data_IF_033201136178
#
_entry.id   IF_033201136178
#
_cell.length_a   1.000
_cell.length_b   1.000
_cell.length_c   1.000
_cell.angle_alpha   90.00
_cell.angle_beta   90.00
_cell.angle_gamma   90.00
#
_symmetry.space_group_name_H-M   'P 1'
#
loop_
_entity.id
_entity.type
_entity.pdbx_description
1 polymer ?
#
# COMPACT_ATOMS: atom_id res chain seq x y z
N UNK A 1 -18.88 -29.23 -5.06
CA UNK A 1 -18.80 -28.38 -4.15
C UNK A 1 -17.10 -28.36 -3.61
N UNK A 2 -16.45 -27.10 -4.86
CA UNK A 2 -15.03 -26.94 -3.60
C UNK A 2 -15.35 -26.05 -2.83
N UNK A 3 -15.30 -25.98 -1.32
CA UNK A 3 -14.57 -25.25 -0.33
C UNK A 3 -13.48 -24.78 -0.86
N UNK A 4 -12.72 -24.35 -1.47
CA UNK A 4 -11.03 -23.82 -1.74
C UNK A 4 -10.69 -22.58 -0.08
N UNK A 5 -10.34 -23.40 0.87
CA UNK A 5 -9.72 -22.83 2.61
C UNK A 5 -8.86 -21.83 2.14
N UNK A 6 -8.73 -20.52 1.89
CA UNK A 6 -8.09 -19.57 1.41
C UNK A 6 -7.29 -19.23 2.67
N UNK A 7 -5.74 -20.28 1.98
CA UNK A 7 -4.81 -20.35 3.08
C UNK A 7 -4.25 -19.02 3.14
N UNK A 8 -4.59 -17.88 4.69
CA UNK A 8 -3.85 -16.88 4.38
C UNK A 8 -2.40 -17.42 5.05
N UNK A 9 -1.10 -17.48 4.73
CA UNK A 9 -0.07 -17.61 5.47
C UNK A 9 0.58 -16.58 6.14
N UNK A 10 0.42 -17.08 7.51
CA UNK A 10 0.76 -16.25 8.83
C UNK A 10 1.98 -16.29 8.75
N UNK A 11 2.94 -14.71 8.84
CA UNK A 11 4.07 -14.72 9.43
C UNK A 11 4.21 -15.07 10.75
N UNK A 12 5.99 -16.04 10.69
CA UNK A 12 6.49 -16.13 12.21
C UNK A 12 6.47 -14.84 12.54
N UNK A 13 6.24 -14.85 13.74
CA UNK A 13 6.53 -13.62 14.38
C UNK A 13 5.42 -13.03 15.36
N UNK A 14 4.16 -12.86 15.06
CA UNK A 14 3.17 -12.29 15.78
C UNK A 14 2.25 -13.47 16.85
N UNK A 15 2.06 -13.01 17.81
CA UNK A 15 1.00 -13.59 18.99
C UNK A 15 0.04 -13.83 18.15
N UNK A 16 -1.19 -14.63 18.74
CA UNK A 16 -2.71 -15.16 17.97
C UNK A 16 -3.49 -13.62 18.59
N UNK A 17 -3.38 -12.85 19.67
CA UNK A 17 -4.18 -12.04 19.68
C UNK A 17 -3.80 -10.88 18.64
N UNK A 18 -2.33 -10.44 18.61
CA UNK A 18 -2.00 -9.27 17.70
C UNK A 18 -2.57 -10.14 16.05
N UNK A 19 -2.25 -11.22 15.56
CA UNK A 19 -2.74 -11.59 14.60
C UNK A 19 -4.27 -11.46 14.62
N UNK A 20 -4.79 -11.68 15.03
CA UNK A 20 -6.33 -11.39 15.09
C UNK A 20 -6.74 -9.81 14.90
N UNK A 21 -6.21 -8.81 15.46
CA UNK A 21 -6.34 -7.38 15.18
C UNK A 21 -5.65 -7.45 13.43
N UNK A 22 -4.60 -7.92 13.37
CA UNK A 22 -3.95 -7.59 11.97
C UNK A 22 -5.31 -8.00 10.92
N UNK A 23 -5.56 -9.43 11.25
CA UNK A 23 -6.77 -10.18 9.93
C UNK A 23 -7.80 -9.14 10.12
N UNK A 24 -8.37 -8.68 11.29
CA UNK A 24 -9.44 -7.43 11.02
C UNK A 24 -9.06 -6.40 10.34
N UNK A 25 -7.84 -5.40 10.31
CA UNK A 25 -6.96 -4.55 9.86
C UNK A 25 -7.37 -4.96 8.49
N UNK A 26 -6.83 -6.06 7.98
CA UNK A 26 -6.83 -6.26 6.61
C UNK A 26 -8.33 -6.41 5.99
N UNK A 27 -9.17 -7.03 6.59
CA UNK A 27 -10.58 -6.82 6.08
C UNK A 27 -11.10 -5.48 5.95
N UNK A 28 -10.69 -4.52 6.82
CA UNK A 28 -10.80 -3.19 6.47
C UNK A 28 -10.66 -2.48 5.57
N UNK A 29 -8.95 -2.67 5.08
CA UNK A 29 -7.87 -2.54 4.14
C UNK A 29 -8.25 -2.66 2.71
N UNK A 30 -9.38 -4.00 2.72
CA UNK A 30 -9.54 -4.68 1.79
C UNK A 30 -10.71 -3.89 1.03
N UNK A 31 -12.20 -3.20 1.94
CA UNK A 31 -12.72 -2.51 1.78
C UNK A 31 -12.80 -1.07 1.43
N UNK A 32 -11.20 -0.39 1.83
CA UNK A 32 -10.42 0.76 0.96
C UNK A 32 -10.24 0.36 -0.14
N UNK A 33 -9.61 -0.41 -0.67
CA UNK A 33 -9.45 -0.48 -1.89
C UNK A 33 -10.04 -1.28 -2.92
N UNK A 34 -11.04 -0.88 -2.41
CA UNK A 34 -12.62 -1.31 -3.77
C UNK A 34 -13.04 0.52 -3.27
N UNK A 35 -12.33 1.87 -2.91
CA UNK A 35 -13.42 3.23 -2.86
C UNK A 35 -13.17 3.68 -4.11
N UNK A 36 -13.77 4.13 -4.84
CA UNK A 36 -13.77 4.71 -6.43
C UNK A 36 -12.91 6.00 -6.45
N UNK A 37 -12.20 6.63 -4.98
CA UNK A 37 -11.03 7.81 -4.90
C UNK A 37 -10.10 6.83 -5.05
N UNK A 38 -9.36 5.51 -4.74
CA UNK A 38 -8.37 4.84 -5.11
C UNK A 38 -8.61 4.04 -6.65
N UNK A 39 -9.48 3.10 -6.58
CA UNK A 39 -9.59 2.75 -8.00
C UNK A 39 -9.33 3.79 -9.15
N UNK A 40 -10.12 4.71 -9.23
CA UNK A 40 -10.02 6.26 -10.55
C UNK A 40 -8.54 6.62 -10.90
N UNK A 41 -7.86 6.35 -9.41
CA UNK A 41 -6.93 7.08 -9.18
C UNK A 41 -6.02 6.11 -9.91
N UNK A 42 -5.83 4.99 -9.64
CA UNK A 42 -4.71 4.09 -10.45
C UNK A 42 -5.23 3.47 -11.48
N UNK A 43 -6.05 3.57 -12.10
CA UNK A 43 -7.31 3.35 -13.37
C UNK A 43 -6.44 4.66 -14.63
N UNK A 44 -6.35 6.48 -13.50
CA UNK A 44 -5.59 7.40 -14.16
C UNK A 44 -4.68 7.14 -14.97
N UNK A 45 -3.61 6.91 -13.46
CA UNK A 45 -2.24 6.60 -13.76
C UNK A 45 -1.62 5.87 -15.04
N UNK A 46 -2.62 4.22 -14.60
CA UNK A 46 -1.84 2.98 -15.76
C UNK A 46 -2.61 3.25 -17.28
N UNK A 47 -3.32 4.26 -17.15
CA UNK A 47 -4.10 4.58 -18.81
C UNK A 47 -2.63 5.93 -19.18
N UNK A 48 -2.66 6.89 -18.37
CA UNK A 48 -1.43 7.98 -18.48
C UNK A 48 -0.51 8.39 -17.77
N UNK A 49 0.07 7.33 -17.72
CA UNK A 49 1.13 7.67 -17.01
C UNK A 49 2.15 9.18 -17.02
N UNK A 50 2.44 9.83 -15.93
CA UNK A 50 2.79 11.04 -16.05
C UNK A 50 4.33 11.05 -16.63
N UNK A 51 5.02 12.14 -17.52
CA UNK A 51 5.87 12.13 -17.61
C UNK A 51 6.62 12.07 -16.97
N UNK A 52 6.77 12.95 -15.96
CA UNK A 52 7.96 13.33 -14.38
C UNK A 52 7.64 11.51 -13.65
N UNK A 53 6.87 10.95 -13.75
CA UNK A 53 6.70 9.77 -12.75
C UNK A 53 7.29 8.83 -13.61
N UNK A 54 7.27 8.45 -15.42
CA UNK A 54 8.03 7.51 -15.83
C UNK A 54 9.23 8.02 -15.69
N UNK A 55 9.69 9.23 -15.62
CA UNK A 55 11.35 9.52 -15.66
C UNK A 55 12.06 9.78 -14.25
N UNK A 56 11.46 9.45 -13.30
CA UNK A 56 11.94 9.22 -11.75
C UNK A 56 12.36 8.32 -11.41
N UNK A 57 13.44 7.97 -11.19
CA UNK A 57 14.29 6.99 -10.62
C UNK A 57 14.60 6.88 -9.56
N UNK A 58 15.12 5.99 -8.42
CA UNK A 58 15.66 5.50 -7.48
C UNK A 58 16.31 6.71 -6.53
N UNK A 59 17.31 7.03 -7.09
CA UNK A 59 18.08 8.09 -7.08
C UNK A 59 18.11 9.20 -6.82
N UNK A 60 17.51 9.88 -7.43
CA UNK A 60 16.09 11.25 -7.63
C UNK A 60 15.17 10.98 -6.57
N UNK A 61 15.00 10.08 -6.34
CA UNK A 61 13.39 10.01 -5.39
C UNK A 61 13.98 10.11 -3.89
N UNK A 62 15.39 9.13 -3.92
CA UNK A 62 15.63 9.58 -2.39
C UNK A 62 16.93 11.20 -1.70
N UNK A 63 17.22 11.81 -2.89
CA UNK A 63 17.41 13.49 -2.81
C UNK A 63 16.30 14.32 -2.67
N UNK A 64 14.78 13.46 -3.00
CA UNK A 64 13.35 14.58 -3.03
C UNK A 64 12.98 14.56 -1.34
N UNK A 65 13.04 15.75 -0.67
CA UNK A 65 12.53 15.82 0.43
C UNK A 65 10.93 15.95 0.76
N UNK A 66 10.30 15.48 1.51
CA UNK A 66 8.62 15.69 1.84
C UNK A 66 8.14 17.00 1.67
N UNK A 67 8.59 17.95 1.49
CA UNK A 67 8.06 19.21 0.88
C UNK A 67 8.60 19.86 -0.66
N UNK A 68 8.90 18.64 -1.53
CA UNK A 68 8.97 18.79 -2.89
C UNK A 68 7.78 18.65 -3.44
N UNK A 69 7.07 19.62 -4.57
CA UNK A 69 5.81 19.63 -5.02
C UNK A 69 5.90 18.50 -5.59
N UNK A 70 6.77 17.73 -6.63
CA UNK A 70 6.82 16.13 -6.76
C UNK A 70 6.00 15.15 -5.44
N UNK A 71 6.94 15.31 -5.29
CA UNK A 71 5.96 14.73 -3.85
C UNK A 71 5.13 14.63 -2.93
N UNK A 72 4.76 15.86 -3.07
CA UNK A 72 3.57 16.44 -1.92
C UNK A 72 2.14 16.12 -3.14
N UNK A 73 2.46 16.24 -4.37
CA UNK A 73 1.22 15.66 -4.92
C UNK A 73 0.66 14.69 -4.89
N UNK A 74 1.31 13.96 -4.51
CA UNK A 74 1.27 12.16 -4.44
C UNK A 74 0.12 11.85 -2.99
N UNK A 75 0.45 13.22 -1.89
CA UNK A 75 -0.51 12.96 -0.65
C UNK A 75 -1.52 14.11 -0.58
N UNK A 76 -1.28 14.97 -1.32
CA UNK A 76 -2.60 16.42 -2.07
C UNK A 76 -3.35 15.78 -3.15
N UNK A 77 -3.30 14.94 -3.87
CA UNK A 77 -4.51 13.96 -4.55
C UNK A 77 -5.64 13.54 -4.16
N UNK A 78 -6.62 13.35 -4.98
CA UNK A 78 -8.02 12.51 -4.24
C UNK A 78 -7.67 11.61 -3.78
N UNK A 79 -6.86 10.51 -3.77
CA UNK A 79 -6.54 9.35 -3.25
C UNK A 79 -5.59 9.56 -1.51
N UNK A 80 -4.74 10.30 -1.70
CA UNK A 80 -3.93 10.75 -1.30
C UNK A 80 -4.83 11.19 0.22
N UNK A 81 -6.08 12.42 0.16
CA UNK A 81 -7.08 12.73 0.93
C UNK A 81 -7.74 11.91 1.26
N UNK A 82 -7.97 10.87 0.57
CA UNK A 82 -8.82 9.57 1.11
C UNK A 82 -7.65 8.73 2.02
N UNK A 83 -6.56 8.40 1.41
CA UNK A 83 -5.51 7.30 2.70
C UNK A 83 -5.69 8.54 3.50
N UNK A 84 -5.84 9.31 3.53
CA UNK A 84 -5.38 10.90 4.84
C UNK A 84 -7.06 10.81 6.07
N UNK A 85 -8.18 10.80 5.03
CA UNK A 85 -8.86 10.28 6.32
C UNK A 85 -9.24 8.95 6.79
N UNK A 86 -8.44 8.19 6.54
CA UNK A 86 -8.39 6.42 7.25
C UNK A 86 -6.78 6.82 8.20
N UNK A 87 -6.48 7.60 8.20
CA UNK A 87 -5.17 7.72 9.39
C UNK A 87 -5.52 7.53 10.87
N UNK A 88 -5.08 5.81 11.29
CA UNK A 88 -5.20 5.96 13.09
C UNK A 88 -4.41 6.39 14.08
N UNK A 89 -4.22 5.99 14.97
CA UNK A 89 -3.28 5.87 15.63
C UNK A 89 -2.07 4.52 15.21
N UNK A 90 -2.97 3.58 14.41
CA UNK A 90 -2.61 1.74 14.21
C UNK A 90 -1.67 2.08 12.68
N UNK A 91 -2.63 3.43 12.00
CA UNK A 91 -2.07 2.83 10.48
C UNK A 91 -0.84 3.88 10.05
N UNK A 92 0.30 3.43 10.46
CA UNK A 92 2.19 4.29 10.35
C UNK A 92 2.01 4.91 9.13
N UNK A 93 1.64 3.73 7.81
CA UNK A 93 1.84 4.45 6.68
C UNK A 93 0.70 3.86 5.81
N UNK A 94 0.43 4.76 4.59
CA UNK A 94 -0.39 3.55 3.56
C UNK A 94 0.02 4.60 2.70
N UNK A 95 -0.02 3.48 0.90
CA UNK A 95 0.45 3.70 -0.50
C UNK A 95 -0.08 3.20 -1.11
N UNK A 96 -0.46 3.61 -2.26
CA UNK A 96 -1.24 3.29 -3.65
C UNK A 96 -0.27 3.10 -4.46
N UNK A 97 -0.21 1.72 -5.07
CA UNK A 97 0.43 1.64 -6.37
C UNK A 97 0.40 1.65 -7.80
N UNK A 98 0.65 1.48 -8.72
CA UNK A 98 -0.12 1.32 -9.87
C UNK A 98 0.05 0.09 -10.25
N UNK A 99 -0.40 -0.49 -11.40
CA UNK A 99 0.09 -1.70 -12.14
C UNK A 99 1.89 -1.94 -12.50
N UNK A 100 2.42 -1.33 -12.50
CA UNK A 100 4.11 -1.05 -12.90
C UNK A 100 4.46 -0.49 -11.31
N UNK A 101 3.92 -0.76 -10.48
CA UNK A 101 4.85 -0.80 -9.06
C UNK A 101 5.43 0.97 -8.61
N UNK A 102 4.76 2.13 -9.45
CA UNK A 102 4.84 3.22 -9.29
C UNK A 102 3.91 4.28 -8.35
N UNK A 103 4.29 4.65 -7.61
CA UNK A 103 3.68 5.71 -6.75
C UNK A 103 2.51 6.22 -7.57
N UNK A 104 0.65 5.94 -6.82
CA UNK A 104 -0.35 6.91 -6.98
C UNK A 104 -0.52 7.79 -6.40
N UNK A 105 -0.70 7.43 -4.72
CA UNK A 105 -0.82 7.89 -3.61
C UNK A 105 -0.23 7.45 -2.30
N UNK A 106 0.35 8.48 -1.31
CA UNK A 106 0.36 8.03 0.09
C UNK A 106 0.32 8.96 0.88
N UNK A 107 0.03 8.02 2.07
CA UNK A 107 -0.04 9.35 3.92
C UNK A 107 1.63 10.09 3.81
N UNK A 108 2.62 9.10 3.22
CA UNK A 108 4.03 9.66 3.45
C UNK A 108 4.88 9.44 2.86
N UNK A 109 6.12 10.20 2.36
CA UNK A 109 7.02 9.71 1.51
C UNK A 109 7.53 8.49 1.72
N UNK A 110 7.45 7.30 0.42
CA UNK A 110 8.15 6.25 0.99
C UNK A 110 9.96 5.63 0.70
N UNK A 111 10.67 4.74 1.50
CA UNK A 111 11.82 4.86 0.83
C UNK A 111 11.89 4.29 -0.60
N UNK A 112 11.50 4.03 -1.17
CA UNK A 112 11.28 2.67 -2.74
C UNK A 112 10.42 3.88 -3.48
N UNK A 113 10.67 4.24 -4.52
CA UNK A 113 10.32 4.91 -5.79
C UNK A 113 9.33 3.65 -6.59
N UNK A 114 9.84 2.77 -6.80
CA UNK A 114 8.81 1.81 -7.00
C UNK A 114 8.87 0.33 -6.30
N UNK A 115 7.74 -0.12 -5.96
CA UNK A 115 7.65 -1.48 -5.43
C UNK A 115 7.04 -2.96 -6.09
N UNK A 116 7.77 -2.86 -8.12
CA UNK A 116 7.67 -3.44 -8.28
C UNK A 116 8.89 -4.96 -8.09
N UNK A 117 8.52 -6.17 -8.40
CA UNK A 117 9.52 -7.05 -7.73
C UNK A 117 9.22 -7.13 -5.84
N UNK A 118 8.59 -6.70 -5.12
CA UNK A 118 8.23 -6.94 -3.84
C UNK A 118 7.20 -7.70 -3.28
N UNK A 119 7.35 -8.48 -2.70
CA UNK A 119 6.05 -9.18 -2.20
C UNK A 119 4.65 -8.63 -2.16
N UNK A 120 4.84 -7.13 -1.54
CA UNK A 120 4.08 -6.22 -1.16
C UNK A 120 2.97 -5.46 -2.39
N UNK A 121 3.79 -5.86 -3.37
CA UNK A 121 3.26 -5.09 -4.71
C UNK A 121 2.48 -6.48 -5.75
N UNK A 122 3.55 -7.42 -5.81
CA UNK A 122 3.48 -8.67 -6.77
C UNK A 122 2.48 -9.60 -6.70
N UNK A 123 2.41 -9.97 -4.92
CA UNK A 123 1.23 -11.14 -4.71
C UNK A 123 -0.38 -10.15 -4.61
N UNK A 124 -0.58 -8.82 -4.59
CA UNK A 124 -1.30 -8.47 -4.88
C UNK A 124 -1.80 -8.47 -6.19
N UNK A 125 -0.76 -7.96 -7.28
CA UNK A 125 -1.20 -8.18 -8.71
C UNK A 125 -1.57 -9.76 -8.97
N UNK A 126 -1.77 -10.33 -8.75
CA UNK A 126 -2.28 -11.68 -8.67
C UNK A 126 -3.70 -11.93 -7.75
N UNK A 127 -4.13 -11.13 -7.47
CA UNK A 127 -5.34 -10.81 -6.42
C UNK A 127 -5.38 -11.33 -5.21
N UNK A 128 -4.11 -11.18 -4.27
CA UNK A 128 -4.00 -12.22 -3.39
C UNK A 128 -3.97 -10.98 -2.23
N UNK A 129 -3.51 -10.96 -1.00
CA UNK A 129 -3.55 -10.37 0.23
C UNK A 129 -2.14 -10.50 0.28
N UNK A 130 -0.81 -9.73 0.73
CA UNK A 130 0.05 -9.97 1.43
C UNK A 130 0.35 -9.49 2.87
N UNK A 131 0.66 -10.65 3.63
CA UNK A 131 1.12 -9.63 5.11
C UNK A 131 2.39 -10.44 4.84
N UNK A 132 3.55 -8.77 5.53
CA UNK A 132 4.76 -8.88 6.22
C UNK A 132 5.08 -9.46 7.34
N UNK A 133 6.33 -9.64 7.31
CA UNK A 133 7.36 -10.10 8.77
C UNK A 133 6.87 -8.63 9.41
N UNK A 134 7.09 -9.15 11.11
CA UNK A 134 7.74 -7.63 11.47
C UNK A 134 9.20 -6.95 11.58
N UNK A 135 8.88 -5.97 10.95
CA UNK A 135 9.75 -4.96 10.61
C UNK A 135 9.82 -3.50 11.11
N UNK A 136 11.22 -2.87 11.70
CA UNK A 136 11.27 -1.22 11.76
C UNK A 136 11.68 -1.07 9.73
N UNK A 137 10.53 -0.36 9.55
CA UNK A 137 9.92 0.42 8.30
C UNK A 137 11.00 1.65 8.80
N UNK A 138 11.94 1.69 7.50
CA UNK A 138 12.83 2.51 7.65
C UNK A 138 12.18 3.83 7.52
N UNK A 139 10.29 4.20 6.23
CA UNK A 139 10.20 5.51 6.36
C UNK A 139 9.61 6.14 7.28
N UNK A 140 9.01 5.46 7.96
CA UNK A 140 8.34 5.21 9.65
C UNK A 140 9.03 5.83 10.79
N UNK A 141 9.95 4.79 10.91
CA UNK A 141 11.09 4.61 11.68
C UNK A 141 10.56 3.45 13.57
N UNK A 142 9.14 2.99 12.57
CA UNK A 142 7.96 2.04 13.39
C UNK A 142 8.44 0.64 13.13
N UNK A 143 8.17 -0.29 14.36
CA UNK A 143 8.15 -1.28 14.05
C UNK A 143 6.66 -1.66 13.73
N UNK A 144 6.50 -2.11 12.56
CA UNK A 144 5.08 -2.57 12.13
C UNK A 144 5.29 -3.98 11.44
N UNK A 145 3.74 -4.54 11.11
CA UNK A 145 3.31 -5.38 10.38
C UNK A 145 3.17 -4.70 9.15
N UNK A 146 3.40 -4.90 7.68
CA UNK A 146 2.82 -4.23 6.25
C UNK A 146 1.64 -5.49 6.01
N UNK A 147 0.75 -5.40 5.35
CA UNK A 147 -0.16 -6.10 5.05
C UNK A 147 -0.54 -4.97 3.41
N UNK A 148 -0.62 -5.85 2.49
CA UNK A 148 -1.13 -5.62 1.41
C UNK A 148 -2.54 -6.30 0.43
N UNK A 149 -3.19 -5.40 -0.46
CA UNK A 149 -4.50 -5.69 -1.11
C UNK A 149 -4.51 -5.54 -2.18
N UNK A 150 -5.15 -5.82 -3.56
CA UNK A 150 -5.38 -6.16 -4.50
C UNK A 150 -6.58 -4.32 -5.00
N UNK A 151 -6.04 -3.74 -5.50
CA UNK A 151 -6.98 -2.44 -6.10
C UNK A 151 -7.63 -3.15 -7.34
N UNK A 152 -8.79 -3.53 -7.59
CA UNK A 152 -9.75 -4.23 -8.37
C UNK A 152 -10.35 -3.57 -9.46
N UNK A 153 -10.05 -3.27 -10.70
CA UNK A 153 -11.41 -2.76 -11.69
C UNK A 153 -11.66 -4.07 -12.86
N UNK A 154 -12.87 -4.37 -12.61
CA UNK A 154 -13.61 -5.46 -13.03
C UNK A 154 -13.44 -6.93 -13.18
N UNK A 155 -13.23 -6.66 -11.65
CA UNK A 155 -12.53 -7.95 -11.39
C UNK A 155 -11.06 -8.43 -11.10
N UNK A 156 -10.23 -7.60 -12.40
CA UNK A 156 -8.58 -7.52 -12.93
C UNK A 156 -7.92 -6.60 -11.48
N UNK A 157 -6.64 -7.04 -11.04
CA UNK A 157 -5.88 -6.16 -10.30
C UNK A 157 -5.35 -5.32 -11.31
N UNK A 158 -5.25 -3.99 -10.77
CA UNK A 158 -4.48 -3.15 -11.36
C UNK A 158 -3.97 -1.95 -10.73
N UNK A 159 -3.63 -2.67 -9.17
CA UNK A 159 -2.63 -1.86 -8.34
C UNK A 159 -2.87 -2.44 -7.24
N UNK A 160 -2.03 -1.85 -6.30
CA UNK A 160 -1.75 -2.24 -5.14
C UNK A 160 -1.78 -1.22 -3.78
N UNK A 161 -2.76 -1.65 -2.69
CA UNK A 161 -2.99 -0.62 -1.39
C UNK A 161 -2.02 -1.59 -0.30
N UNK A 162 -0.83 -0.83 -0.23
CA UNK A 162 0.06 -1.33 1.52
C UNK A 162 -0.35 -0.35 2.48
N UNK A 163 -0.41 -1.16 3.44
CA UNK A 163 -0.29 0.03 4.66
C UNK A 163 0.13 -1.19 6.09
N UNK A 164 1.26 -0.27 6.61
CA UNK A 164 1.77 -0.48 8.09
C UNK A 164 1.35 -0.66 9.01
N UNK A 165 1.03 -1.25 9.66
CA UNK A 165 0.33 -1.58 11.44
C UNK A 165 1.50 -1.22 12.21
N UNK A 166 1.11 -0.27 13.06
CA UNK A 166 2.12 0.01 13.98
C UNK A 166 1.82 -1.02 14.81
N UNK A 167 2.65 -1.43 15.60
CA UNK A 167 2.35 -2.69 16.85
C UNK A 167 2.35 -2.41 17.99
N UNK A 168 2.31 -1.53 17.99
CA UNK A 168 2.32 -0.76 19.34
C UNK A 168 1.23 0.08 19.85
N UNK A 169 0.48 -0.35 18.54
CA UNK A 169 -0.84 0.67 18.69
C UNK A 169 -2.34 -0.71 18.03
N UNK A 170 -1.60 -1.35 18.16
CA UNK A 170 -3.18 -2.47 17.60
C UNK A 170 -3.27 -3.48 18.83
#
# INVERSE_FOLDING_TARGET
>A
MFLGAIFTVHAEGLDTAVQAKVDAKVKEIQAWASDPALVKAVVAHNTALPAADAAMTQDTWKTLTILDPFVRSFSTNTAGQFLKSKKSPEIAEAFVNGSDGLKVAFLGKTTGWSHKGKPKHDLPMSGKTWQGAVEVDESTGLQQVQVSVPILEGGQPVGSLVVGLALSKL
#
